data_IF_219840132113
#
_entry.id   IF_219840132113
#
_cell.length_a   1.000
_cell.length_b   1.000
_cell.length_c   1.000
_cell.angle_alpha   90.00
_cell.angle_beta   90.00
_cell.angle_gamma   90.00
#
_symmetry.space_group_name_H-M   'P 1'
#
loop_
_entity.id
_entity.type
_entity.pdbx_description
1 polymer ?
#
# COMPACT_ATOMS: atom_id res chain seq x y z
N UNK A 1 -7.25 14.08 8.43
CA UNK A 1 -6.54 13.26 8.42
C UNK A 1 -6.20 12.09 6.98
N UNK A 2 -5.10 12.92 6.61
CA UNK A 2 -4.90 12.77 5.28
C UNK A 2 -3.86 10.77 5.28
N UNK A 3 -4.77 9.71 4.67
CA UNK A 3 -4.40 8.80 4.98
C UNK A 3 -3.68 8.10 4.01
N UNK A 4 -2.50 8.54 3.43
CA UNK A 4 -2.07 8.96 2.38
C UNK A 4 -1.22 6.86 2.40
N UNK A 5 -1.27 6.32 3.76
CA UNK A 5 -0.82 5.18 3.90
C UNK A 5 -1.66 4.00 3.11
N UNK A 6 -2.93 4.38 3.65
CA UNK A 6 -4.13 3.72 2.29
C UNK A 6 -4.30 3.50 0.85
N UNK A 7 -3.43 4.83 0.07
CA UNK A 7 -3.31 4.32 -1.38
C UNK A 7 -1.93 3.50 -1.38
N UNK A 8 -1.02 3.83 -0.32
CA UNK A 8 0.28 2.55 -0.70
C UNK A 8 -0.66 1.26 -0.29
N UNK A 9 -1.30 0.78 0.67
CA UNK A 9 -1.80 -0.40 1.24
C UNK A 9 -2.36 -0.97 -0.21
N UNK A 10 -3.75 -0.10 -0.75
CA UNK A 10 -4.41 -0.56 -1.85
C UNK A 10 -3.42 -1.16 -3.02
N UNK A 11 -2.09 -0.04 -3.13
CA UNK A 11 -1.11 -0.23 -4.41
C UNK A 11 -0.57 -1.76 -4.43
N UNK A 12 0.12 -1.80 -3.28
CA UNK A 12 0.65 -3.54 -2.84
C UNK A 12 -0.57 -4.47 -2.95
N UNK A 13 -1.53 -4.49 -2.61
CA UNK A 13 -2.79 -5.35 -2.63
C UNK A 13 -2.85 -5.90 -4.86
N UNK A 14 -2.78 -4.37 -5.09
CA UNK A 14 -3.26 -4.62 -6.54
C UNK A 14 -1.93 -4.98 -7.12
N UNK A 15 -1.34 -4.74 -6.54
CA UNK A 15 0.38 -5.50 -7.38
C UNK A 15 0.63 -6.89 -6.69
N UNK A 16 0.38 -7.34 -5.78
CA UNK A 16 -0.09 -8.47 -5.64
C UNK A 16 -0.92 -9.49 -6.26
N UNK A 17 -1.94 -9.14 -6.35
CA UNK A 17 -3.43 -9.79 -7.10
C UNK A 17 -3.09 -9.70 -9.16
N UNK A 18 -2.21 -8.80 -9.31
CA UNK A 18 -2.32 -8.76 -10.49
C UNK A 18 -0.90 -8.50 -11.54
N UNK A 19 0.37 -8.37 -10.19
CA UNK A 19 1.87 -8.28 -11.22
C UNK A 19 2.03 -6.45 -11.37
N UNK A 20 1.18 -6.01 -11.16
CA UNK A 20 1.65 -3.95 -11.36
C UNK A 20 0.55 -3.76 -10.91
N UNK A 21 1.18 -2.17 -10.91
CA UNK A 21 -0.46 -1.45 -10.37
C UNK A 21 -0.37 -0.17 -11.27
N UNK A 22 -0.19 -0.81 -12.36
CA UNK A 22 -0.89 0.44 -13.75
C UNK A 22 -2.11 1.04 -13.93
N UNK A 23 -3.05 0.36 -13.14
CA UNK A 23 -4.43 0.38 -13.16
C UNK A 23 -4.76 1.93 -12.13
N UNK A 24 -3.89 1.91 -11.10
CA UNK A 24 -4.01 2.72 -9.71
C UNK A 24 -3.02 3.77 -10.05
N UNK A 25 -3.86 5.32 -9.97
CA UNK A 25 -3.10 6.22 -10.27
C UNK A 25 -3.10 7.29 -8.35
N UNK A 26 -2.00 7.56 -7.78
CA UNK A 26 -1.63 8.35 -6.45
C UNK A 26 -1.94 10.03 -6.42
N UNK A 27 -2.77 10.27 -7.13
CA UNK A 27 -2.89 12.09 -6.38
C UNK A 27 -3.22 12.48 -5.48
N UNK A 28 -2.50 13.59 -4.58
CA UNK A 28 -2.57 14.02 -3.96
C UNK A 28 -2.04 15.74 -3.71
N UNK A 29 -3.15 16.61 -3.22
CA UNK A 29 -2.78 18.07 -3.49
C UNK A 29 -2.52 18.68 -2.09
N UNK A 30 -1.71 19.73 -1.57
CA UNK A 30 -1.85 20.73 -0.25
C UNK A 30 -2.97 21.42 -0.73
N UNK A 31 -3.61 21.75 1.32
CA UNK A 31 -4.46 22.22 1.05
C UNK A 31 -4.68 23.46 0.43
N UNK A 32 -6.06 23.75 -0.18
CA UNK A 32 -5.92 24.75 -1.30
C UNK A 32 -6.35 24.38 -2.70
N UNK A 33 -6.01 23.23 -3.02
CA UNK A 33 -6.39 23.00 -4.34
C UNK A 33 -6.96 21.11 -4.29
N UNK A 34 -8.07 21.17 -5.02
CA UNK A 34 -8.63 20.01 -5.34
C UNK A 34 -8.51 19.52 -6.47
N UNK A 35 -7.84 18.81 -7.08
CA UNK A 35 -7.29 17.91 -8.30
C UNK A 35 -8.86 16.94 -8.78
N UNK A 36 -9.91 16.84 -7.95
CA UNK A 36 -10.97 15.81 -7.71
C UNK A 36 -11.48 15.69 -9.50
N UNK A 37 -12.02 17.08 -9.96
CA UNK A 37 -12.53 16.94 -11.66
C UNK A 37 -11.23 16.67 -12.56
N UNK A 38 -10.43 17.48 -12.60
CA UNK A 38 -9.44 16.53 -13.48
C UNK A 38 -8.93 15.21 -13.32
N UNK A 39 -9.07 14.58 -12.15
CA UNK A 39 -9.15 13.18 -11.87
C UNK A 39 -10.31 12.58 -12.55
N UNK A 40 -11.14 13.10 -12.44
CA UNK A 40 -12.74 12.26 -13.27
C UNK A 40 -12.36 12.79 -14.71
N UNK A 41 -11.59 13.57 -15.20
CA UNK A 41 -11.45 13.95 -16.79
C UNK A 41 -10.39 12.91 -17.08
N UNK A 42 -9.50 12.39 -16.59
CA UNK A 42 -8.43 11.22 -17.00
C UNK A 42 -9.29 10.06 -16.86
N UNK A 43 -9.77 9.69 -15.84
CA UNK A 43 -10.84 8.67 -15.64
C UNK A 43 -12.17 8.41 -17.12
N UNK A 44 -12.32 9.46 -17.02
CA UNK A 44 -13.67 9.63 -18.49
C UNK A 44 -12.69 9.11 -19.48
N UNK A 45 -11.66 9.92 -20.08
CA UNK A 45 -10.95 9.78 -21.40
C UNK A 45 -10.21 8.51 -20.92
N UNK A 46 -9.83 7.60 -19.77
CA UNK A 46 -9.09 6.13 -19.59
C UNK A 46 -9.94 5.56 -20.29
N UNK A 47 -11.43 5.24 -19.59
CA UNK A 47 -12.61 4.48 -19.57
C UNK A 47 -12.98 4.45 -21.30
N UNK A 48 -13.26 5.25 -21.74
CA UNK A 48 -13.19 6.06 -22.86
C UNK A 48 -12.42 4.90 -23.84
N UNK A 49 -11.17 5.12 -23.71
CA UNK A 49 -9.95 4.45 -23.91
C UNK A 49 -10.50 3.32 -24.33
N UNK A 50 -10.59 3.05 -23.08
CA UNK A 50 -10.81 1.51 -22.79
C UNK A 50 -12.06 0.64 -23.84
N UNK A 51 -13.25 1.63 -23.84
CA UNK A 51 -14.17 0.78 -24.90
C UNK A 51 -14.22 1.19 -26.32
N UNK A 52 -12.94 1.75 -26.69
CA UNK A 52 -12.76 1.98 -28.12
C UNK A 52 -11.64 0.65 -28.09
N UNK A 53 -10.75 0.54 -27.58
CA UNK A 53 -9.73 -0.72 -27.53
C UNK A 53 -9.65 -1.49 -26.38
N UNK A 54 -10.59 -2.34 -26.39
CA UNK A 54 -10.58 -3.25 -25.10
C UNK A 54 -9.40 -4.47 -25.02
N UNK A 55 -8.75 -4.49 -26.37
CA UNK A 55 -8.15 -5.72 -26.54
C UNK A 55 -6.85 -5.08 -26.23
N UNK A 56 -6.27 -3.76 -25.75
CA UNK A 56 -5.16 -3.34 -24.75
C UNK A 56 -5.22 -3.58 -23.12
N UNK A 57 -6.33 -3.75 -22.79
CA UNK A 57 -6.80 -3.58 -21.30
C UNK A 57 -6.91 -2.78 -21.19
N UNK A 58 -7.03 -2.63 -19.69
CA UNK A 58 -7.26 -1.25 -18.78
C UNK A 58 -5.62 -0.64 -18.84
N UNK A 59 -4.58 -1.56 -18.33
CA UNK A 59 -2.87 -0.97 -18.31
C UNK A 59 -2.76 -0.29 -19.79
N UNK A 60 -2.72 -0.72 -21.22
CA UNK A 60 -2.76 -0.87 -21.77
C UNK A 60 -3.44 0.49 -22.76
N UNK A 61 -4.61 1.14 -22.43
CA UNK A 61 -5.11 2.25 -22.60
C UNK A 61 -5.11 3.36 -21.37
N UNK A 62 -4.03 3.03 -20.64
CA UNK A 62 -3.61 4.48 -19.92
C UNK A 62 -3.19 5.71 -20.59
N UNK A 63 -3.87 6.81 -20.51
CA UNK A 63 -3.50 8.37 -20.95
C UNK A 63 -2.21 8.37 -20.64
N UNK A 64 -1.32 8.86 -21.78
CA UNK A 64 0.08 9.86 -20.77
C UNK A 64 0.39 10.23 -20.10
N UNK A 65 -1.22 11.27 -19.70
CA UNK A 65 -1.43 12.38 -18.48
C UNK A 65 -1.95 11.42 -17.33
N UNK A 66 -2.07 10.14 -17.28
CA UNK A 66 -2.56 9.57 -16.23
C UNK A 66 -1.11 8.97 -15.25
N UNK A 67 -0.08 9.93 -14.99
CA UNK A 67 0.95 9.61 -13.82
C UNK A 67 0.42 9.93 -12.57
N UNK A 68 0.88 8.90 -11.53
CA UNK A 68 1.15 9.61 -10.57
C UNK A 68 2.11 10.79 -10.31
N UNK A 69 1.04 11.52 -9.13
CA UNK A 69 1.20 12.78 -9.18
C UNK A 69 1.28 13.39 -7.98
N UNK A 70 1.58 15.22 -7.87
CA UNK A 70 1.51 15.74 -6.42
C UNK A 70 1.09 17.26 -6.60
N UNK A 71 0.23 18.08 -6.29
CA UNK A 71 0.23 19.49 -6.55
C UNK A 71 0.19 20.35 -5.21
N UNK A 72 1.09 22.11 -5.37
CA UNK A 72 0.48 22.39 -4.39
C UNK A 72 -0.65 23.23 -4.29
N UNK A 73 -0.65 24.19 -3.27
CA UNK A 73 -1.83 24.56 -2.89
C UNK A 73 -2.45 25.77 -3.81
N UNK A 74 -1.93 26.29 -4.74
CA UNK A 74 -2.08 26.79 -5.48
C UNK A 74 -2.48 26.15 -7.61
N UNK A 75 -2.54 24.53 -7.23
CA UNK A 75 -2.81 23.94 -8.66
C UNK A 75 -1.57 23.33 -9.12
N UNK A 76 -0.57 23.92 -8.77
CA UNK A 76 0.90 23.85 -9.84
C UNK A 76 1.43 22.52 -9.12
N UNK A 77 1.75 21.67 -10.32
CA UNK A 77 2.00 20.33 -10.37
C UNK A 77 3.61 20.36 -9.73
N UNK A 78 3.96 19.50 -8.39
CA UNK A 78 4.99 19.30 -7.38
C UNK A 78 6.12 18.39 -8.58
N UNK A 79 5.46 17.55 -8.65
CA UNK A 79 5.77 16.42 -9.58
C UNK A 79 5.20 15.11 -9.71
N UNK A 80 5.71 14.72 -11.02
CA UNK A 80 4.65 13.51 -11.90
C UNK A 80 5.73 12.63 -12.11
N UNK A 81 5.40 11.65 -12.26
CA UNK A 81 5.76 10.34 -13.12
C UNK A 81 5.61 9.35 -11.96
N UNK A 82 6.37 7.18 -12.38
CA UNK A 82 6.42 6.61 -11.89
C UNK A 82 6.77 6.49 -10.56
N UNK A 83 7.97 7.25 -10.17
CA UNK A 83 9.05 7.13 -8.92
C UNK A 83 9.01 8.68 -8.20
N UNK A 84 7.89 9.18 -8.04
CA UNK A 84 7.50 9.98 -7.46
C UNK A 84 6.59 9.73 -6.11
N UNK A 85 6.32 9.06 -6.02
CA UNK A 85 5.85 8.37 -4.91
C UNK A 85 6.89 7.20 -4.10
N UNK A 86 7.61 6.54 -4.74
CA UNK A 86 8.88 5.50 -3.79
C UNK A 86 9.46 5.64 -2.63
N UNK A 87 9.61 4.91 -2.00
CA UNK A 87 9.86 5.11 -1.00
C UNK A 87 9.91 4.39 0.38
N UNK A 88 9.63 4.28 1.75
CA UNK A 88 9.66 2.87 2.77
C UNK A 88 8.49 2.22 2.36
N UNK A 89 7.28 2.52 2.07
CA UNK A 89 6.49 1.27 1.71
C UNK A 89 7.04 0.12 0.19
N UNK A 90 7.62 0.62 -0.68
CA UNK A 90 8.28 -0.16 -1.51
C UNK A 90 9.78 -0.42 -1.31
N UNK A 91 10.32 -0.30 -0.11
CA UNK A 91 11.83 -0.31 0.06
C UNK A 91 12.85 0.60 -0.98
N UNK A 92 12.33 2.00 -1.71
CA UNK A 92 12.95 2.79 -2.60
C UNK A 92 13.32 4.08 -2.13
N UNK A 93 14.41 4.58 -2.47
CA UNK A 93 14.76 6.03 -2.00
C UNK A 93 13.27 7.01 -2.37
N UNK A 94 12.94 7.82 -0.98
CA UNK A 94 11.89 8.31 -0.95
C UNK A 94 12.15 9.42 -2.42
N UNK A 95 10.72 9.31 -3.12
CA UNK A 95 10.13 10.22 -4.57
C UNK A 95 10.58 12.00 -4.26
N UNK A 96 10.08 12.53 -5.08
CA UNK A 96 9.80 13.77 -5.32
C UNK A 96 8.57 14.35 -4.53
N UNK A 97 7.14 13.55 -5.05
CA UNK A 97 5.98 13.50 -3.93
C UNK A 97 5.81 13.06 -2.56
N UNK A 98 6.71 11.75 -1.95
CA UNK A 98 7.30 11.16 -0.75
C UNK A 98 7.92 12.37 -0.06
N UNK A 99 8.78 13.11 -0.72
CA UNK A 99 9.92 13.88 0.39
C UNK A 99 8.66 15.06 0.92
N UNK A 100 7.83 15.88 -0.29
CA UNK A 100 7.07 17.04 -0.51
C UNK A 100 5.89 16.69 1.15
N UNK A 101 5.34 15.02 0.57
CA UNK A 101 3.92 15.25 1.08
C UNK A 101 4.32 13.45 2.05
N UNK A 102 4.95 14.05 3.20
CA UNK A 102 5.27 12.74 4.01
C UNK A 102 3.65 11.88 4.50
N UNK A 103 4.18 10.19 4.20
CA UNK A 103 2.78 9.74 4.50
C UNK A 103 3.61 9.42 6.11
N UNK A 104 3.06 8.99 6.95
CA UNK A 104 3.20 8.43 8.58
C UNK A 104 2.73 6.86 8.83
N UNK A 105 3.31 5.73 9.19
CA UNK A 105 2.49 5.18 9.62
C UNK A 105 1.36 4.74 10.29
N UNK A 106 0.87 3.52 10.50
CA UNK A 106 0.08 3.12 11.60
C UNK A 106 0.63 2.86 13.08
N UNK A 107 -0.51 2.59 13.70
CA UNK A 107 0.06 1.78 15.36
C UNK A 107 0.30 0.03 14.78
N UNK A 108 -0.32 -0.17 13.84
CA UNK A 108 -0.25 -1.68 13.09
C UNK A 108 0.92 -2.13 12.54
N UNK A 109 1.11 -0.67 11.62
CA UNK A 109 2.61 -0.97 11.15
C UNK A 109 4.03 -0.83 12.32
N UNK A 110 3.87 0.19 13.07
CA UNK A 110 4.59 0.22 13.78
C UNK A 110 4.61 -1.04 15.00
N UNK A 111 3.92 -1.73 14.71
CA UNK A 111 4.19 -3.52 15.29
C UNK A 111 4.16 -4.08 14.83
N UNK A 112 4.49 -4.34 13.65
CA UNK A 112 5.73 -4.89 12.30
C UNK A 112 4.36 -5.83 11.55
N UNK A 113 3.50 -5.22 11.39
CA UNK A 113 2.28 -5.76 10.47
C UNK A 113 2.50 -4.73 9.28
N UNK A 114 2.06 -5.77 8.20
CA UNK A 114 2.65 -4.95 6.63
C UNK A 114 1.42 -3.86 6.15
N UNK A 115 2.27 -3.49 5.87
CA UNK A 115 2.05 -2.05 5.30
C UNK A 115 0.17 -2.35 4.78
N UNK A 116 0.07 -3.10 3.64
CA UNK A 116 -1.04 -3.92 2.94
C UNK A 116 -2.17 -3.77 3.94
N UNK A 117 -2.06 -4.23 4.95
CA UNK A 117 -3.04 -4.48 5.90
C UNK A 117 -4.83 -4.92 5.76
N UNK A 118 -3.82 -6.53 4.82
CA UNK A 118 -4.80 -7.17 4.39
C UNK A 118 -4.62 -8.45 5.58
N UNK A 119 -3.87 -8.52 6.66
CA UNK A 119 -3.92 -9.79 7.77
C UNK A 119 -4.95 -9.24 8.65
N UNK A 120 -5.52 -10.00 8.80
CA UNK A 120 -6.86 -10.24 9.73
C UNK A 120 -6.98 -10.92 10.91
N UNK A 121 -6.17 -11.88 10.82
CA UNK A 121 -6.00 -12.90 11.74
C UNK A 121 -4.75 -13.56 11.98
N UNK A 122 -3.34 -13.33 12.62
CA UNK A 122 -2.52 -13.63 12.49
C UNK A 122 -2.56 -14.42 13.18
N UNK A 123 -1.64 -15.88 12.85
CA UNK A 123 -1.03 -16.98 13.76
C UNK A 123 0.07 -16.11 15.10
N UNK A 124 0.01 -17.10 16.07
CA UNK A 124 0.90 -16.46 17.41
C UNK A 124 2.15 -16.79 16.88
N UNK A 125 2.83 -16.24 17.74
CA UNK A 125 4.47 -16.36 18.12
C UNK A 125 4.88 -15.87 19.49
N UNK A 126 5.59 -16.38 20.20
CA UNK A 126 6.14 -16.53 21.74
C UNK A 126 6.62 -14.61 21.19
N UNK A 127 6.57 -13.99 22.59
CA UNK A 127 7.41 -12.87 22.76
C UNK A 127 8.52 -12.77 22.45
N UNK A 128 9.66 -13.92 22.75
CA UNK A 128 10.90 -14.11 23.09
C UNK A 128 10.84 -14.39 21.22
N UNK A 129 10.15 -15.20 20.40
CA UNK A 129 10.61 -14.91 19.44
C UNK A 129 10.43 -13.86 18.19
N UNK A 130 9.72 -13.47 18.43
CA UNK A 130 9.24 -11.60 17.88
C UNK A 130 10.43 -11.44 18.30
N UNK A 131 10.98 -10.80 19.55
CA UNK A 131 12.22 -9.53 19.65
C UNK A 131 13.30 -10.76 19.14
N UNK A 132 13.44 -11.74 19.03
CA UNK A 132 14.77 -12.47 18.05
C UNK A 132 14.54 -12.74 16.60
N UNK A 133 13.39 -12.14 16.49
CA UNK A 133 13.22 -12.23 14.77
C UNK A 133 13.36 -10.69 14.59
N UNK A 134 13.58 -9.96 15.16
CA UNK A 134 13.48 -8.42 15.34
C UNK A 134 12.49 -7.72 14.80
N UNK A 135 11.51 -8.25 15.13
CA UNK A 135 9.53 -7.62 14.86
C UNK A 135 9.95 -6.24 15.24
N UNK A 136 10.38 -5.69 16.50
CA UNK A 136 10.53 -4.42 16.85
C UNK A 136 11.45 -3.67 16.35
N UNK A 137 11.99 -3.98 15.32
CA UNK A 137 13.25 -3.16 15.01
C UNK A 137 12.98 -1.83 14.59
N UNK A 138 14.01 -0.90 14.94
CA UNK A 138 15.18 -0.76 15.11
C UNK A 138 14.76 -0.89 17.57
N UNK A 139 13.62 -0.70 17.44
CA UNK A 139 13.71 -0.47 19.10
C UNK A 139 13.70 -2.02 19.77
N UNK A 140 14.58 -1.72 20.74
CA UNK A 140 14.99 -2.98 21.55
C UNK A 140 14.13 -3.34 22.95
N UNK A 141 13.29 -4.12 22.50
CA UNK A 141 12.44 -4.69 23.65
C UNK A 141 12.57 -5.59 24.29
N UNK A 142 14.22 -5.92 24.45
CA UNK A 142 14.55 -7.31 25.38
C UNK A 142 14.18 -6.87 26.53
N UNK A 143 14.41 -5.16 27.68
CA UNK A 143 14.26 -5.08 28.60
C UNK A 143 12.85 -4.86 29.13
N UNK A 144 11.88 -4.80 28.12
CA UNK A 144 10.15 -5.06 28.30
C UNK A 144 9.78 -6.19 28.42
N UNK A 145 10.46 -7.26 27.99
CA UNK A 145 10.09 -8.75 27.04
C UNK A 145 9.22 -9.67 28.59
N UNK A 146 9.44 -9.36 30.14
CA UNK A 146 8.33 -9.53 31.31
C UNK A 146 7.47 -8.50 30.95
N UNK A 147 7.01 -7.55 30.16
CA UNK A 147 6.26 -6.88 30.92
C UNK A 147 4.81 -7.29 29.42
N UNK A 148 5.62 -7.36 28.28
CA UNK A 148 5.36 -8.20 26.99
C UNK A 148 4.37 -9.40 26.98
N UNK A 149 4.88 -10.71 28.06
CA UNK A 149 4.64 -12.05 27.95
C UNK A 149 3.21 -11.52 29.18
N UNK A 150 3.57 -10.62 30.24
CA UNK A 150 2.45 -10.58 31.06
C UNK A 150 1.17 -10.01 30.27
N UNK A 151 1.06 -9.03 29.17
CA UNK A 151 0.25 -8.27 28.03
C UNK A 151 -0.42 -9.65 27.13
N UNK A 152 0.51 -10.31 26.68
CA UNK A 152 0.56 -11.29 25.48
C UNK A 152 0.49 -12.62 25.98
N UNK A 153 0.03 -12.92 26.71
CA UNK A 153 0.34 -14.43 27.35
C UNK A 153 0.21 -15.96 26.15
N UNK A 154 -0.42 -15.52 25.20
CA UNK A 154 -0.51 -16.00 24.10
C UNK A 154 0.20 -16.27 23.09
N UNK A 155 0.75 -15.11 23.46
CA UNK A 155 2.42 -14.94 22.03
C UNK A 155 1.52 -13.21 21.59
N UNK A 156 2.30 -12.99 20.22
CA UNK A 156 2.09 -11.27 19.07
C UNK A 156 1.91 -12.21 18.18
N UNK A 157 1.42 -11.70 16.80
CA UNK A 157 1.58 -12.06 15.39
C UNK A 157 2.77 -12.36 14.74
N UNK A 158 2.82 -13.42 14.58
CA UNK A 158 3.87 -13.84 13.22
C UNK A 158 3.44 -13.61 12.21
N UNK A 159 3.69 -12.36 11.25
CA UNK A 159 3.12 -11.70 10.12
C UNK A 159 3.61 -12.43 8.94
N UNK A 160 4.91 -13.34 8.90
CA UNK A 160 5.62 -14.82 8.15
C UNK A 160 4.43 -15.63 8.00
N UNK A 161 3.47 -15.70 8.44
CA UNK A 161 2.67 -17.08 8.81
C UNK A 161 1.40 -16.81 7.32
N UNK A 162 1.19 -15.89 6.99
CA UNK A 162 -0.59 -15.37 6.38
C UNK A 162 -1.32 -14.91 7.32
N UNK A 163 -2.68 -14.76 7.05
CA UNK A 163 -3.80 -14.93 7.24
C UNK A 163 -4.38 -16.29 7.78
N UNK A 164 -4.84 -16.34 8.61
CA UNK A 164 -5.60 -17.56 9.41
C UNK A 164 -6.47 -17.27 9.16
N UNK A 165 -7.28 -16.00 9.05
CA UNK A 165 -8.53 -16.26 8.83
C UNK A 165 -9.23 -16.03 7.27
N UNK A 166 -8.41 -16.20 6.35
CA UNK A 166 -8.43 -15.89 4.70
C UNK A 166 -9.48 -16.96 4.45
N UNK A 167 -10.49 -16.97 3.97
CA UNK A 167 -11.47 -18.08 3.32
C UNK A 167 -10.48 -18.53 1.88
N UNK A 168 -10.75 -20.03 1.72
CA UNK A 168 -10.36 -20.50 0.80
C UNK A 168 -10.70 -19.94 -0.45
N UNK A 169 -11.92 -19.83 -0.95
CA UNK A 169 -12.65 -19.07 -2.16
C UNK A 169 -12.40 -18.04 -1.64
N UNK A 170 -11.87 -16.91 -1.01
CA UNK A 170 -11.65 -15.59 -0.64
C UNK A 170 -11.30 -14.82 -2.16
N UNK A 171 -10.48 -15.18 -3.24
CA UNK A 171 -10.20 -14.30 -4.54
C UNK A 171 -11.10 -15.96 -5.69
N UNK A 172 -11.62 -15.27 -5.78
CA UNK A 172 -12.75 -15.46 -7.39
C UNK A 172 -11.34 -16.35 -8.56
N UNK A 173 -11.55 -17.35 -8.77
CA UNK A 173 -11.04 -18.02 -10.00
C UNK A 173 -10.66 -16.72 -11.07
N UNK A 174 -10.98 -16.46 -11.93
CA UNK A 174 -10.75 -15.68 -12.73
C UNK A 174 -9.78 -13.94 -12.21
N UNK A 175 -9.20 -14.09 -10.80
CA UNK A 175 -8.35 -13.65 -10.06
C UNK A 175 -7.21 -14.16 -9.76
N UNK A 176 -6.88 -15.28 -9.76
CA UNK A 176 -5.90 -16.22 -9.54
C UNK A 176 -5.01 -16.18 -11.07
N UNK A 177 -3.41 -16.26 -10.48
CA UNK A 177 -2.97 -16.04 -10.96
C UNK A 177 -2.63 -17.69 -11.52
N UNK A 178 -2.43 -17.65 -13.29
CA UNK A 178 -1.34 -19.06 -13.44
C UNK A 178 -0.11 -19.61 -12.87
N UNK A 179 -0.31 -20.32 -11.29
CA UNK A 179 0.77 -20.63 -11.11
C UNK A 179 0.39 -20.66 -9.10
N UNK A 180 -0.84 -20.26 -8.75
CA UNK A 180 -1.54 -20.37 -7.68
C UNK A 180 -2.39 -21.87 -7.30
N UNK A 181 -1.89 -23.17 -7.72
CA UNK A 181 -2.09 -24.34 -7.85
C UNK A 181 -0.96 -25.09 -6.99
#
# INVERSE_FOLDING_TARGET
>A
MHHLSASFATRLRIERALGDSARQLIWVAELGFDPTLEALRVMDEWIGAVREQPWRGVAGNRPARADDACFDAGGRTLARGPEVWDGDWNGAAPGACTRAMRSFGTSRSAAGGPLAGDLFQCRLQSVEAAIAAGVYRPVDLRPHAARLREIFPQGVCDYRRGDAGRPADAVPARWRRSGDE
#
